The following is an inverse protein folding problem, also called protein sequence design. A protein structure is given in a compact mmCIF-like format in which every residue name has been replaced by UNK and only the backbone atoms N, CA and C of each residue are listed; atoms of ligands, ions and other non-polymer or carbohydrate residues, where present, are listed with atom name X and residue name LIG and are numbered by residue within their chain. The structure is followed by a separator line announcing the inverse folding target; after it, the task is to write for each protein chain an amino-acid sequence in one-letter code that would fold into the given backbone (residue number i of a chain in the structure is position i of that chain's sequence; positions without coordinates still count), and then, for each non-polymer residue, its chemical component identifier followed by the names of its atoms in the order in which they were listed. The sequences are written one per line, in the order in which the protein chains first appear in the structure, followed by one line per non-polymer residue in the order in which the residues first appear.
data_IF_448605626800
#
_entry.id   IF_448605626800
#
_cell.length_a   1.000
_cell.length_b   1.000
_cell.length_c   1.000
_cell.angle_alpha   90.00
_cell.angle_beta   90.00
_cell.angle_gamma   90.00
#
_symmetry.space_group_name_H-M   'P 1'
#
loop_
_entity.id
_entity.type
_entity.pdbx_description
1 polymer ?
#
# COMPACT_ATOMS: atom_id res chain seq x y z
N UNK A 1 -24.39 21.03 9.31
CA UNK A 1 -24.22 19.56 8.91
C UNK A 1 -23.18 19.89 9.36
N UNK A 2 -21.99 18.66 9.64
CA UNK A 2 -20.42 18.17 9.77
C UNK A 2 -19.69 19.47 9.31
N UNK A 3 -19.33 20.37 9.41
CA UNK A 3 -17.91 20.83 9.22
C UNK A 3 -16.87 20.78 9.97
N UNK A 4 -16.49 19.77 9.33
CA UNK A 4 -15.17 18.74 9.43
C UNK A 4 -13.72 19.68 9.01
N UNK A 5 -12.48 19.46 9.81
CA UNK A 5 -11.95 20.13 9.23
C UNK A 5 -11.19 19.50 8.00
N UNK A 6 -10.60 20.45 6.81
CA UNK A 6 -10.50 20.00 5.31
C UNK A 6 -9.56 18.78 5.43
N UNK A 7 -8.19 18.24 6.55
CA UNK A 7 -7.69 17.21 6.41
C UNK A 7 -9.04 16.19 7.10
N UNK A 8 -9.85 16.06 7.35
CA UNK A 8 -10.70 14.63 7.78
C UNK A 8 -11.12 13.88 6.84
N UNK A 9 -11.48 14.61 5.89
CA UNK A 9 -12.19 13.72 4.22
C UNK A 9 -10.35 12.89 3.83
N UNK A 10 -9.43 13.69 3.43
CA UNK A 10 -8.73 13.07 3.30
C UNK A 10 -8.11 11.76 4.19
N UNK A 11 -7.79 11.90 5.14
CA UNK A 11 -7.10 10.97 6.31
C UNK A 11 -8.49 9.74 6.49
N UNK A 12 -9.74 9.98 6.60
CA UNK A 12 -10.96 8.99 6.35
C UNK A 12 -10.47 8.07 4.87
N UNK A 13 -10.43 8.54 4.12
CA UNK A 13 -10.05 7.94 2.71
C UNK A 13 -9.39 7.02 3.06
N UNK A 14 -7.99 7.27 3.47
CA UNK A 14 -6.85 6.49 3.60
C UNK A 14 -6.67 5.33 4.93
N UNK A 15 -7.67 5.79 5.84
CA UNK A 15 -8.20 4.97 6.99
C UNK A 15 -8.77 3.50 6.34
N UNK A 16 -10.18 3.93 5.57
CA UNK A 16 -11.21 3.48 5.07
C UNK A 16 -10.24 2.12 4.16
N UNK A 17 -9.18 3.01 3.17
CA UNK A 17 -8.68 2.22 2.09
C UNK A 17 -7.41 1.07 3.03
N UNK A 18 -6.71 1.68 3.83
CA UNK A 18 -6.33 0.41 4.71
C UNK A 18 -7.08 -0.84 5.67
N UNK A 19 -8.05 -0.30 5.94
CA UNK A 19 -8.99 -1.06 6.27
C UNK A 19 -9.39 -2.29 5.43
N UNK A 20 -9.60 -1.58 4.33
CA UNK A 20 -10.00 -2.45 2.87
C UNK A 20 -8.80 -3.63 2.51
N UNK A 21 -7.96 -3.25 2.54
CA UNK A 21 -6.74 -3.96 2.07
C UNK A 21 -6.43 -4.62 3.02
N UNK A 22 -6.00 -4.62 4.36
CA UNK A 22 -5.82 -5.75 5.63
C UNK A 22 -7.17 -6.74 5.36
N UNK A 23 -8.82 -6.23 5.66
CA UNK A 23 -9.60 -7.42 5.37
C UNK A 23 -9.99 -8.26 4.17
N UNK A 24 -9.48 -7.47 3.03
CA UNK A 24 -9.17 -8.23 1.91
C UNK A 24 -8.17 -9.20 1.94
N UNK A 25 -7.22 -8.59 2.30
CA UNK A 25 -5.82 -9.97 2.80
C UNK A 25 -6.22 -11.00 3.94
N UNK A 26 -7.13 -10.49 4.78
CA UNK A 26 -7.62 -11.92 5.77
C UNK A 26 -8.54 -12.71 5.07
N UNK A 27 -9.04 -12.46 4.49
CA UNK A 27 -10.39 -12.70 3.57
C UNK A 27 -9.29 -13.79 2.60
N UNK A 28 -8.82 -13.10 1.96
CA UNK A 28 -7.43 -13.93 1.11
C UNK A 28 -6.95 -15.16 1.61
N UNK A 29 -6.23 -14.84 2.56
CA UNK A 29 -5.41 -15.85 3.86
C UNK A 29 -6.39 -16.79 3.72
N UNK A 30 -7.74 -16.47 4.33
CA UNK A 30 -8.50 -17.61 5.02
C UNK A 30 -8.81 -18.77 3.55
N UNK A 31 -9.02 -18.48 2.49
CA UNK A 31 -9.62 -18.94 1.16
C UNK A 31 -8.73 -19.70 0.82
N UNK A 32 -6.95 -18.99 0.42
CA UNK A 32 -5.89 -19.83 -0.10
C UNK A 32 -5.11 -19.60 0.74
N UNK A 33 -4.65 -20.76 1.34
CA UNK A 33 -3.46 -20.88 2.40
C UNK A 33 -2.35 -20.32 1.84
N UNK A 34 -1.45 -19.34 2.64
CA UNK A 34 0.00 -19.02 2.39
C UNK A 34 0.91 -20.30 1.82
N UNK A 35 1.44 -20.69 0.78
CA UNK A 35 2.30 -21.37 0.42
C UNK A 35 3.05 -20.14 0.29
N UNK A 36 4.58 -20.77 1.39
CA UNK A 36 5.98 -20.13 1.48
C UNK A 36 6.50 -20.36 -0.25
N UNK A 37 6.90 -19.08 -0.86
CA UNK A 37 7.60 -19.02 -1.69
C UNK A 37 8.49 -18.38 -1.92
N UNK A 38 10.04 -19.24 -2.04
CA UNK A 38 11.28 -17.99 -2.70
C UNK A 38 10.79 -17.42 -3.81
N UNK A 39 10.76 -15.72 -3.33
CA UNK A 39 10.83 -14.91 -4.40
C UNK A 39 12.09 -14.71 -5.31
N UNK A 40 11.95 -13.66 -6.09
CA UNK A 40 13.16 -13.73 -6.64
C UNK A 40 14.36 -12.93 -5.72
N UNK A 41 14.44 -12.21 -4.25
CA UNK A 41 15.27 -11.91 -3.64
C UNK A 41 16.01 -12.94 -2.65
N UNK A 42 15.70 -14.32 -2.46
CA UNK A 42 16.09 -15.08 -2.00
C UNK A 42 15.22 -15.25 -0.72
N UNK A 43 14.40 -14.24 0.06
CA UNK A 43 13.84 -14.35 1.10
C UNK A 43 12.30 -15.50 1.37
N UNK A 44 11.96 -15.31 1.68
CA UNK A 44 10.67 -16.25 1.91
C UNK A 44 9.77 -15.25 2.38
N UNK A 45 8.62 -15.04 1.42
CA UNK A 45 7.70 -13.88 1.28
C UNK A 45 6.50 -14.63 1.44
N UNK A 46 5.88 -14.44 2.52
CA UNK A 46 4.09 -14.58 2.18
C UNK A 46 3.61 -14.04 1.37
N UNK A 47 1.76 -14.26 1.07
CA UNK A 47 1.79 -12.95 0.15
C UNK A 47 1.25 -11.92 0.93
N UNK A 48 0.68 -11.94 2.09
CA UNK A 48 0.45 -11.37 3.28
C UNK A 48 1.52 -9.91 3.37
N UNK A 49 2.94 -10.31 3.42
CA UNK A 49 4.19 -9.75 3.67
C UNK A 49 4.27 -8.76 2.58
N UNK A 50 4.30 -9.61 1.56
CA UNK A 50 4.52 -8.86 0.04
C UNK A 50 3.26 -7.49 0.42
N UNK A 51 2.15 -7.47 0.59
CA UNK A 51 1.16 -6.55 0.36
C UNK A 51 1.73 -5.52 1.43
N UNK A 52 1.55 -5.77 2.69
CA UNK A 52 2.50 -4.85 3.37
C UNK A 52 3.82 -4.20 3.41
N UNK A 53 4.53 -5.05 2.66
CA UNK A 53 6.27 -4.33 1.85
C UNK A 53 5.49 -3.51 1.04
N UNK A 54 4.40 -3.63 0.10
CA UNK A 54 4.04 -2.70 -1.12
C UNK A 54 3.16 -1.27 -0.46
N UNK A 55 2.71 -2.17 0.76
CA UNK A 55 1.85 -0.44 1.26
C UNK A 55 2.97 0.57 2.31
N UNK A 56 4.18 -0.24 3.03
CA UNK A 56 5.63 0.63 3.47
C UNK A 56 6.00 1.73 2.28
N UNK A 57 6.38 1.12 1.28
CA UNK A 57 7.06 1.72 0.26
C UNK A 57 6.37 2.42 -0.13
N UNK A 58 4.79 2.28 -0.84
CA UNK A 58 4.13 3.63 -1.34
C UNK A 58 4.14 5.01 -0.47
N UNK A 59 3.71 4.45 0.94
CA UNK A 59 3.98 5.30 2.20
C UNK A 59 4.83 6.13 2.12
N UNK A 60 6.27 4.82 1.65
CA UNK A 60 7.90 6.31 1.67
C UNK A 60 7.76 6.93 0.58
N UNK A 61 7.25 6.86 -0.47
CA UNK A 61 7.09 7.72 -1.57
C UNK A 61 6.04 8.40 -1.45
N UNK A 62 5.03 8.24 -0.79
CA UNK A 62 4.33 9.67 -0.38
C UNK A 62 4.70 10.31 0.15
N UNK A 63 5.15 10.07 1.68
CA UNK A 63 6.13 10.96 2.70
C UNK A 63 7.05 11.75 1.71
N UNK A 64 8.11 11.05 1.20
CA UNK A 64 9.06 11.67 -0.01
C UNK A 64 8.70 12.65 -0.72
N UNK A 65 7.41 12.43 -1.71
CA UNK A 65 6.65 13.63 -2.13
C UNK A 65 6.08 14.75 -1.45
N UNK A 66 6.10 14.71 0.04
CA UNK A 66 5.83 16.51 0.43
C UNK A 66 7.36 16.81 0.97
N UNK A 67 8.41 15.86 1.19
CA UNK A 67 9.58 16.57 1.40
C UNK A 67 10.02 17.56 -0.07
N UNK A 68 9.04 17.50 -0.95
CA UNK A 68 9.56 18.10 -2.45
C UNK A 68 8.83 19.27 -2.93
N UNK A 69 8.90 20.95 -2.82
CA UNK A 69 7.81 21.72 -2.99
C UNK A 69 7.99 21.71 -4.23
N UNK A 70 6.58 21.94 -4.72
CA UNK A 70 5.97 22.26 -5.90
C UNK A 70 5.73 21.14 -7.12
N UNK A 71 5.93 19.42 -6.29
CA UNK A 71 5.57 18.52 -7.00
C UNK A 71 4.22 18.03 -6.79
N UNK A 72 3.68 17.33 -7.86
CA UNK A 72 2.38 16.97 -8.77
C UNK A 72 2.38 15.73 -7.95
N UNK A 73 1.25 15.84 -6.60
CA UNK A 73 1.06 14.34 -5.88
C UNK A 73 1.00 13.05 -6.67
N UNK A 74 0.01 13.55 -7.01
CA UNK A 74 -0.28 12.38 -9.01
C UNK A 74 0.63 11.77 -8.98
N UNK A 75 1.49 12.14 -9.63
CA UNK A 75 2.72 11.42 -10.12
C UNK A 75 3.42 10.61 -9.44
N UNK A 76 3.56 10.83 -7.87
CA UNK A 76 4.06 10.21 -6.94
C UNK A 76 3.06 8.91 -6.27
N UNK A 77 1.94 9.23 -6.70
CA UNK A 77 0.78 8.21 -6.82
C UNK A 77 1.05 7.35 -7.77
N UNK A 78 1.55 7.73 -8.83
CA UNK A 78 1.30 6.59 -10.13
C UNK A 78 2.42 5.85 -10.07
N UNK A 79 3.71 6.82 -9.26
CA UNK A 79 4.94 5.79 -8.89
C UNK A 79 5.17 4.83 -7.76
N UNK A 80 4.34 5.15 -6.49
CA UNK A 80 3.94 4.36 -5.59
C UNK A 80 3.12 3.55 -6.33
N UNK A 81 2.17 3.09 -6.88
CA UNK A 81 1.12 2.22 -7.44
C UNK A 81 1.73 0.94 -8.22
N UNK A 82 2.97 1.95 -9.44
CA UNK A 82 3.34 0.91 -10.20
C UNK A 82 4.80 0.10 -9.54
N UNK A 83 5.43 0.56 -8.45
CA UNK A 83 6.22 -0.20 -7.49
C UNK A 83 5.68 -0.91 -6.94
N UNK A 84 4.38 -0.49 -6.29
CA UNK A 84 3.91 -1.79 -5.15
C UNK A 84 3.04 -2.81 -6.03
N UNK A 85 2.95 -2.62 -7.39
CA UNK A 85 2.03 -3.91 -8.67
C UNK A 85 3.05 -4.37 -8.61
N UNK A 86 4.79 -4.25 -8.89
CA UNK A 86 5.92 -5.01 -8.92
C UNK A 86 6.37 -5.85 -7.98
N UNK A 87 6.41 -5.46 -6.73
CA UNK A 87 6.37 -6.08 -5.84
C UNK A 87 5.27 -7.22 -5.32
N UNK A 88 4.14 -6.82 -5.57
CA UNK A 88 3.03 -7.36 -5.71
C UNK A 88 3.44 -8.97 -6.56
N UNK A 89 3.91 -8.73 -8.02
CA UNK A 89 3.74 -9.05 -8.73
C UNK A 89 5.39 -10.28 -8.66
N UNK A 90 6.49 -9.57 -8.17
CA UNK A 90 7.76 -10.28 -8.16
C UNK A 90 8.18 -10.59 -7.16
N UNK A 91 7.91 -9.85 -6.46
CA UNK A 91 8.47 -10.13 -4.55
C UNK A 91 8.06 -11.62 -4.27
#
# INVERSE_FOLDING_TARGET
MFDFMYWTIPVAIIFVLVFLMIAGMTIWGHLSPPHRRTGFLGFVSDRGERLYMALIVFALIMVVSFGIVGTNPWVFTAIGATVGAVILKWG
#
